data_IF_448526278357
#
_entry.id   IF_448526278357
#
_cell.length_a   1.000
_cell.length_b   1.000
_cell.length_c   1.000
_cell.angle_alpha   90.00
_cell.angle_beta   90.00
_cell.angle_gamma   90.00
#
_symmetry.space_group_name_H-M   'P 1'
#
loop_
_entity.id
_entity.type
_entity.pdbx_description
1 polymer ?
#
# COMPACT_ATOMS: atom_id res chain seq x y z
N UNK A 1 -0.89 -1.38 23.24
CA UNK A 1 -0.74 -2.33 22.47
C UNK A 1 0.23 -1.02 21.52
N UNK A 2 1.56 -0.91 21.18
CA UNK A 2 1.81 0.13 20.63
C UNK A 2 1.75 0.18 18.82
N UNK A 3 0.65 0.57 18.40
CA UNK A 3 0.02 0.24 17.21
C UNK A 3 0.44 1.26 15.76
N UNK A 4 1.17 1.03 15.15
CA UNK A 4 1.95 1.89 13.96
C UNK A 4 1.55 1.39 12.74
N UNK A 5 0.42 0.77 12.97
CA UNK A 5 -0.89 0.22 11.98
C UNK A 5 -1.47 1.26 12.09
N UNK A 6 -1.65 2.13 12.91
CA UNK A 6 -2.84 2.89 13.42
C UNK A 6 -2.45 4.34 12.56
N UNK A 7 -1.18 4.37 13.37
CA UNK A 7 0.01 5.85 12.59
C UNK A 7 -0.29 5.46 10.73
N UNK A 8 0.28 4.31 10.67
CA UNK A 8 0.07 4.30 9.18
C UNK A 8 -0.92 4.70 8.30
N UNK A 9 -2.38 3.65 8.80
CA UNK A 9 -3.64 3.93 8.23
C UNK A 9 -3.89 5.77 8.35
N UNK A 10 -3.54 6.42 9.43
CA UNK A 10 -3.75 7.76 9.35
C UNK A 10 -2.81 8.50 8.15
N UNK A 11 -1.71 8.25 7.98
CA UNK A 11 -1.29 8.97 7.15
C UNK A 11 -1.21 8.24 5.99
N UNK A 12 -1.84 7.34 5.54
CA UNK A 12 -2.11 6.65 4.24
C UNK A 12 -3.58 7.46 3.94
N UNK A 13 -4.56 7.61 4.56
CA UNK A 13 -5.60 8.01 4.27
C UNK A 13 -5.82 9.49 4.11
N UNK A 14 -4.48 10.55 5.23
CA UNK A 14 -4.39 11.70 4.41
C UNK A 14 -3.25 12.00 3.75
N UNK A 15 -3.70 12.10 2.39
CA UNK A 15 -2.28 12.87 1.18
C UNK A 15 -1.89 13.91 1.87
N UNK A 16 -2.28 14.55 2.62
CA UNK A 16 -2.08 15.93 3.04
C UNK A 16 -0.11 15.85 3.94
N UNK A 17 -0.56 14.58 4.35
CA UNK A 17 0.56 14.40 5.36
C UNK A 17 2.22 13.79 4.82
N UNK A 18 1.99 13.03 3.94
CA UNK A 18 3.09 13.32 2.74
C UNK A 18 4.02 14.04 2.89
N UNK A 19 3.85 15.27 2.64
CA UNK A 19 4.40 16.12 2.72
C UNK A 19 4.48 17.24 4.18
N UNK A 20 4.07 16.81 4.90
CA UNK A 20 3.66 17.92 6.49
C UNK A 20 5.11 17.78 6.62
N UNK A 21 5.45 18.97 7.46
CA UNK A 21 6.54 19.78 8.22
C UNK A 21 6.30 18.75 9.26
N UNK A 22 7.61 18.45 10.05
CA UNK A 22 7.89 17.41 11.29
C UNK A 22 7.44 17.66 12.40
N UNK A 23 6.73 18.98 12.70
CA UNK A 23 5.87 19.61 14.03
C UNK A 23 4.68 19.22 13.67
N UNK A 24 4.01 19.23 12.77
CA UNK A 24 2.69 17.99 12.42
C UNK A 24 2.76 16.69 12.63
N UNK A 25 3.87 16.00 12.15
CA UNK A 25 4.37 14.39 12.15
C UNK A 25 4.41 14.06 14.17
N UNK A 26 5.00 15.08 14.83
CA UNK A 26 5.18 14.84 15.86
C UNK A 26 3.69 14.95 16.75
N UNK A 27 3.10 16.06 16.51
CA UNK A 27 1.59 16.20 16.68
C UNK A 27 0.64 15.13 16.75
N UNK A 28 0.86 14.62 15.51
CA UNK A 28 0.16 13.86 14.86
C UNK A 28 0.77 12.16 15.91
N UNK A 29 1.93 11.65 15.94
CA UNK A 29 2.84 10.66 17.07
C UNK A 29 2.55 11.03 18.61
N UNK A 30 2.07 12.18 18.96
CA UNK A 30 1.86 12.18 20.72
C UNK A 30 0.34 11.78 20.86
N UNK A 31 -0.75 11.78 19.52
CA UNK A 31 -1.46 11.21 20.06
C UNK A 31 -1.80 9.57 19.84
N UNK A 32 -0.35 8.95 19.30
CA UNK A 32 -0.73 7.73 18.75
C UNK A 32 0.31 6.68 20.22
N UNK A 33 -0.38 5.89 20.53
CA UNK A 33 0.42 5.09 21.30
C UNK A 33 1.51 4.33 20.21
N UNK A 34 2.62 4.50 20.24
CA UNK A 34 3.95 3.91 19.38
C UNK A 34 4.57 3.94 20.46
N UNK A 35 5.62 3.07 20.52
CA UNK A 35 6.79 2.67 21.23
C UNK A 35 7.68 4.11 20.75
N UNK A 36 8.93 4.32 22.19
CA UNK A 36 9.36 5.79 21.84
C UNK A 36 10.38 5.59 20.95
N UNK A 37 11.02 4.11 20.88
CA UNK A 37 12.34 4.29 19.88
C UNK A 37 11.76 4.22 18.66
N UNK A 38 10.55 3.59 18.36
CA UNK A 38 9.71 3.99 16.96
C UNK A 38 9.28 5.19 16.38
N UNK A 39 9.10 5.86 17.78
CA UNK A 39 8.93 7.35 17.48
C UNK A 39 9.35 8.22 16.73
N UNK A 40 10.99 7.96 17.72
CA UNK A 40 12.42 8.61 17.67
C UNK A 40 13.07 8.32 15.50
N UNK A 41 12.71 7.04 14.96
CA UNK A 41 13.24 6.38 14.35
C UNK A 41 12.90 7.43 13.11
N UNK A 42 11.30 7.39 13.44
CA UNK A 42 10.36 7.88 12.44
C UNK A 42 10.52 9.64 12.33
N UNK A 43 10.64 10.17 13.51
CA UNK A 43 11.05 11.89 12.93
C UNK A 43 12.55 11.62 12.90
N UNK A 44 13.38 11.28 13.06
CA UNK A 44 14.46 10.86 12.20
C UNK A 44 14.85 10.83 10.90
N UNK A 45 13.69 10.35 9.97
CA UNK A 45 13.66 9.40 8.66
C UNK A 45 14.47 8.39 8.96
N UNK A 46 14.59 7.44 9.94
CA UNK A 46 15.63 6.62 9.91
C UNK A 46 15.05 5.24 9.95
N UNK A 47 15.21 5.23 8.27
CA UNK A 47 14.86 3.83 8.03
C UNK A 47 14.91 2.51 7.55
N UNK A 48 16.46 2.38 8.22
CA UNK A 48 16.84 1.38 8.46
C UNK A 48 16.74 0.56 9.94
N UNK A 49 16.62 2.25 10.77
CA UNK A 49 16.28 1.57 12.15
C UNK A 49 14.82 1.46 12.47
N UNK A 50 13.92 2.04 11.89
CA UNK A 50 12.82 1.77 11.93
C UNK A 50 12.30 0.49 11.25
N UNK A 51 13.12 -0.14 10.22
CA UNK A 51 12.79 -1.22 9.85
C UNK A 51 13.41 -2.81 10.69
N UNK A 52 14.40 -2.55 11.36
CA UNK A 52 14.93 -3.09 12.30
C UNK A 52 13.50 -3.28 13.57
N UNK A 53 13.24 -2.12 13.70
CA UNK A 53 12.05 -2.19 15.26
C UNK A 53 11.10 -2.98 14.74
N UNK A 54 10.00 -2.59 13.50
CA UNK A 54 9.11 -3.48 13.24
C UNK A 54 9.42 -4.71 12.38
N UNK A 55 10.82 -4.92 12.30
CA UNK A 55 10.46 -6.40 12.22
C UNK A 55 10.34 -6.51 10.53
N UNK A 56 10.47 -6.03 9.98
CA UNK A 56 9.84 -5.30 8.74
C UNK A 56 10.49 -5.70 7.26
N UNK A 57 10.12 -7.09 6.18
CA UNK A 57 10.78 -7.60 5.51
C UNK A 57 10.34 -6.66 4.12
N UNK A 58 11.41 -6.56 2.84
CA UNK A 58 10.49 -6.86 1.68
C UNK A 58 9.71 -7.28 1.21
N UNK A 59 8.53 -7.35 0.65
CA UNK A 59 7.69 -8.20 0.28
C UNK A 59 6.73 -7.60 -0.96
N UNK A 60 7.24 -8.19 -1.88
CA UNK A 60 6.76 -8.35 -3.53
C UNK A 60 5.87 -8.84 -3.64
N UNK A 61 4.86 -8.45 -3.89
CA UNK A 61 3.31 -9.22 -4.70
C UNK A 61 3.02 -8.64 -5.51
N UNK A 62 3.19 -10.09 -6.31
CA UNK A 62 2.42 -9.72 -8.20
C UNK A 62 0.89 -9.53 -8.02
N UNK A 63 0.17 -8.61 -8.11
CA UNK A 63 -0.97 -8.37 -8.48
C UNK A 63 -1.39 -9.06 -9.69
N UNK A 64 -2.36 -10.26 -9.89
CA UNK A 64 -2.58 -10.85 -10.81
C UNK A 64 -4.24 -9.98 -11.00
N UNK A 65 -4.42 -10.08 -12.38
CA UNK A 65 -6.22 -9.17 -12.36
C UNK A 65 -7.06 -10.22 -12.69
N UNK A 66 -7.99 -10.07 -12.23
CA UNK A 66 -9.02 -11.11 -11.92
C UNK A 66 -8.99 -11.92 -13.35
N UNK A 67 -8.96 -12.87 -14.05
CA UNK A 67 -9.39 -13.15 -15.37
C UNK A 67 -10.75 -13.60 -15.08
N UNK A 68 -12.01 -12.54 -15.93
CA UNK A 68 -12.84 -12.47 -16.10
C UNK A 68 -13.50 -13.64 -17.02
N UNK A 69 -14.18 -14.71 -15.97
CA UNK A 69 -14.80 -16.28 -16.63
C UNK A 69 -16.11 -15.46 -17.76
N UNK A 70 -15.67 -15.83 -18.64
CA UNK A 70 -17.18 -15.56 -19.58
C UNK A 70 -18.34 -16.10 -18.59
N UNK A 71 -19.02 -15.76 -18.19
CA UNK A 71 -20.64 -16.08 -17.89
C UNK A 71 -21.13 -16.95 -19.19
N UNK A 72 -21.74 -18.20 -18.66
CA UNK A 72 -22.42 -19.20 -19.36
C UNK A 72 -23.12 -18.24 -20.02
N UNK A 73 -23.88 -17.49 -20.61
CA UNK A 73 -24.86 -16.88 -21.11
C UNK A 73 -24.85 -16.37 -22.40
N UNK A 74 -23.41 -16.36 -23.02
CA UNK A 74 -23.29 -16.15 -24.29
C UNK A 74 -23.73 -17.60 -25.41
N UNK A 75 -25.01 -18.27 -25.09
CA UNK A 75 -25.52 -19.23 -25.81
C UNK A 75 -26.23 -17.86 -26.70
N UNK A 76 -25.51 -18.21 -28.18
CA UNK A 76 -26.87 -17.81 -29.35
C UNK A 76 -26.19 -16.27 -30.11
N UNK A 77 -25.54 -16.96 -31.52
CA UNK A 77 -25.81 -17.05 -32.68
C UNK A 77 -24.21 -16.57 -33.44
N UNK A 78 -24.22 -17.58 -34.48
CA UNK A 78 -23.23 -18.21 -35.05
C UNK A 78 -22.69 -17.19 -36.17
N UNK A 79 -21.24 -17.62 -36.80
CA UNK A 79 -20.82 -16.70 -37.42
C UNK A 79 -21.13 -15.02 -38.14
N UNK A 80 -19.75 -14.98 -38.15
CA UNK A 80 -18.45 -14.32 -39.20
C UNK A 80 -17.36 -13.50 -38.72
N UNK A 81 -16.14 -13.44 -39.12
CA UNK A 81 -15.33 -12.76 -39.34
C UNK A 81 -14.08 -12.90 -38.72
N UNK A 82 -12.80 -14.10 -38.92
CA UNK A 82 -11.56 -13.95 -38.50
C UNK A 82 -10.76 -12.83 -38.93
N UNK A 83 -10.06 -12.70 -37.75
CA UNK A 83 -8.55 -11.51 -38.60
C UNK A 83 -7.04 -12.38 -37.91
N UNK A 84 -6.24 -13.05 -38.91
CA UNK A 84 -5.21 -13.27 -38.59
C UNK A 84 -4.14 -12.57 -37.42
N UNK A 85 -3.99 -13.08 -36.42
CA UNK A 85 -2.41 -13.39 -36.33
C UNK A 85 -1.43 -11.61 -37.60
N UNK A 86 -1.30 -11.06 -36.62
CA UNK A 86 0.67 -10.70 -37.25
C UNK A 86 0.62 -9.60 -36.03
N UNK A 87 2.07 -9.76 -35.22
CA UNK A 87 2.85 -9.04 -34.54
C UNK A 87 3.34 -7.99 -35.43
N UNK A 88 4.13 -6.72 -34.85
CA UNK A 88 4.81 -6.09 -35.26
C UNK A 88 5.93 -5.71 -34.21
#
# INVERSE_FOLDING_TARGET
>A
MSNIVDFLETVGQNASLRYAPAEDMQRILAGIQVDHEVRDAILAKDQARLTALVGATNVCCMLVPAMLQPSQDSASDEERGGYHQRRA
#
